data_IF_061906514389
#
_entry.id   IF_061906514389
#
_cell.length_a   1.000
_cell.length_b   1.000
_cell.length_c   1.000
_cell.angle_alpha   90.00
_cell.angle_beta   90.00
_cell.angle_gamma   90.00
#
_symmetry.space_group_name_H-M   'P 1'
#
loop_
_entity.id
_entity.type
_entity.pdbx_description
1 polymer ?
#
# COMPACT_ATOMS: atom_id res chain seq x y z
N UNK A 1 -33.73 45.67 54.14
CA UNK A 1 -32.41 46.37 55.33
C UNK A 1 -31.96 46.63 54.13
N UNK A 2 -31.79 48.19 53.76
CA UNK A 2 -30.81 48.78 53.30
C UNK A 2 -29.33 49.24 54.41
N UNK A 3 -28.38 48.59 53.70
CA UNK A 3 -26.99 48.76 54.35
C UNK A 3 -26.43 50.35 54.37
N UNK A 4 -26.83 51.47 55.10
CA UNK A 4 -25.88 52.14 55.30
C UNK A 4 -24.44 52.34 54.72
N UNK A 5 -24.26 53.54 53.45
CA UNK A 5 -22.95 53.42 53.41
C UNK A 5 -21.65 54.77 54.23
N UNK A 6 -21.08 54.03 54.69
CA UNK A 6 -20.36 54.80 55.60
C UNK A 6 -19.87 56.12 54.71
N UNK A 7 -19.94 57.33 55.08
CA UNK A 7 -19.21 58.73 54.82
C UNK A 7 -17.44 58.54 54.42
N UNK A 8 -16.82 57.67 54.10
CA UNK A 8 -15.21 57.50 53.83
C UNK A 8 -14.65 58.11 52.42
N UNK A 9 -13.37 58.19 52.65
CA UNK A 9 -12.46 58.81 51.10
C UNK A 9 -12.62 57.16 50.41
N UNK A 10 -12.75 58.20 49.08
CA UNK A 10 -13.14 56.77 48.00
C UNK A 10 -11.82 56.22 47.67
N UNK A 11 -11.61 54.55 47.94
CA UNK A 11 -10.47 54.27 47.71
C UNK A 11 -10.42 53.33 46.63
N UNK A 12 -9.39 52.51 46.29
CA UNK A 12 -9.36 52.16 44.35
C UNK A 12 -10.12 50.63 45.17
N UNK A 13 -10.31 49.94 45.93
CA UNK A 13 -11.54 49.09 45.44
C UNK A 13 -12.91 49.19 45.48
N UNK A 14 -13.06 50.73 46.06
CA UNK A 14 -14.73 51.56 45.84
C UNK A 14 -14.38 51.50 44.23
N UNK A 15 -13.55 51.73 43.69
CA UNK A 15 -13.45 52.32 41.62
C UNK A 15 -13.41 50.87 41.22
N UNK A 16 -12.77 49.93 41.75
CA UNK A 16 -13.00 48.51 41.31
C UNK A 16 -13.88 47.76 41.28
N UNK A 17 -14.55 47.91 42.58
CA UNK A 17 -15.94 47.29 42.27
C UNK A 17 -16.91 47.96 41.03
N UNK A 18 -17.12 49.58 41.52
CA UNK A 18 -17.55 50.42 40.36
C UNK A 18 -17.20 49.83 38.58
N UNK A 19 -16.18 49.62 38.34
CA UNK A 19 -15.89 49.65 37.54
C UNK A 19 -16.34 47.66 36.61
N UNK A 20 -16.43 47.20 37.37
CA UNK A 20 -17.42 45.85 37.99
C UNK A 20 -18.02 45.84 37.04
N UNK A 21 -18.88 46.63 38.08
CA UNK A 21 -20.49 47.01 37.78
C UNK A 21 -20.55 47.77 36.45
N UNK A 22 -19.87 48.30 35.87
CA UNK A 22 -19.52 49.36 34.58
C UNK A 22 -19.30 47.96 33.51
N UNK A 23 -19.18 46.91 33.93
CA UNK A 23 -18.34 46.50 32.55
C UNK A 23 -17.08 45.27 32.59
N UNK A 24 -16.68 45.59 33.74
CA UNK A 24 -15.27 45.03 34.41
C UNK A 24 -13.38 45.74 33.54
N UNK A 25 -13.72 46.43 32.27
CA UNK A 25 -12.83 46.95 32.08
C UNK A 25 -12.56 48.22 32.10
N UNK A 26 -11.72 48.73 33.04
CA UNK A 26 -10.76 50.02 33.58
C UNK A 26 -11.09 51.27 32.29
N UNK A 27 -10.21 50.51 30.90
CA UNK A 27 -9.81 51.10 29.82
C UNK A 27 -10.96 51.81 29.11
N UNK A 28 -12.34 51.16 29.41
CA UNK A 28 -13.45 51.53 28.26
C UNK A 28 -14.59 52.26 29.49
N UNK A 29 -14.12 52.80 30.53
CA UNK A 29 -15.05 53.76 31.37
C UNK A 29 -13.96 55.33 31.74
N UNK A 30 -14.62 56.23 32.52
CA UNK A 30 -14.05 56.96 32.91
C UNK A 30 -13.77 57.83 34.24
N UNK A 31 -13.56 58.57 34.80
CA UNK A 31 -13.97 58.56 36.24
C UNK A 31 -15.60 59.45 36.35
N UNK A 32 -16.06 60.37 35.41
CA UNK A 32 -17.07 60.59 35.13
C UNK A 32 -18.46 59.66 35.92
N UNK A 33 -18.28 58.73 35.00
CA UNK A 33 -19.28 57.22 34.46
C UNK A 33 -18.54 56.81 36.45
N UNK A 34 -18.18 56.64 36.98
CA UNK A 34 -17.26 55.49 38.10
C UNK A 34 -18.39 56.29 38.97
N UNK A 35 -17.99 57.81 39.51
CA UNK A 35 -18.49 58.49 40.44
C UNK A 35 -20.00 58.90 40.05
N UNK A 36 -21.07 58.62 39.10
CA UNK A 36 -22.06 58.72 38.63
C UNK A 36 -22.46 56.86 39.39
N UNK A 37 -22.09 56.43 39.59
CA UNK A 37 -21.96 55.15 40.08
C UNK A 37 -21.60 55.18 41.63
N UNK A 38 -20.87 55.77 41.90
CA UNK A 38 -20.81 55.71 43.42
C UNK A 38 -21.20 56.65 44.34
N UNK A 39 -21.91 57.44 43.86
CA UNK A 39 -22.53 58.84 44.10
C UNK A 39 -21.46 59.92 45.19
N UNK A 40 -20.16 59.73 45.21
CA UNK A 40 -19.27 60.13 46.16
C UNK A 40 -17.79 60.49 45.52
N UNK A 41 -17.40 60.98 46.08
CA UNK A 41 -15.55 61.31 45.88
C UNK A 41 -15.43 62.22 44.92
N UNK A 42 -14.43 62.67 44.45
CA UNK A 42 -13.98 63.75 43.93
C UNK A 42 -13.04 63.18 42.56
N UNK A 43 -13.53 63.76 41.98
CA UNK A 43 -13.04 63.33 40.16
C UNK A 43 -11.70 63.01 40.23
N UNK A 44 -10.97 64.21 40.93
CA UNK A 44 -9.33 64.07 40.58
C UNK A 44 -9.03 62.55 41.64
N UNK A 45 -9.75 62.05 42.51
CA UNK A 45 -9.10 60.49 43.42
C UNK A 45 -9.50 59.74 42.61
N UNK A 46 -10.75 60.00 41.80
CA UNK A 46 -11.18 58.87 40.99
C UNK A 46 -10.75 58.48 40.13
N UNK A 47 -10.14 59.44 39.25
CA UNK A 47 -9.19 59.37 38.24
C UNK A 47 -7.37 58.63 38.35
N UNK A 48 -6.99 58.66 39.63
CA UNK A 48 -6.35 58.46 39.99
C UNK A 48 -5.89 56.76 40.36
N UNK A 49 -7.19 56.27 40.91
CA UNK A 49 -7.51 54.87 41.01
C UNK A 49 -8.05 54.20 39.85
N UNK A 50 -8.31 54.64 39.19
CA UNK A 50 -8.74 54.18 37.55
C UNK A 50 -7.38 54.28 36.85
N UNK A 51 -6.57 55.34 36.77
CA UNK A 51 -5.31 54.95 36.06
C UNK A 51 -4.31 53.83 36.71
N UNK A 52 -4.90 53.93 38.25
CA UNK A 52 -3.85 52.73 38.94
C UNK A 52 -4.14 51.20 38.48
N UNK A 53 -5.69 51.20 38.23
CA UNK A 53 -6.24 49.58 37.91
C UNK A 53 -6.10 49.44 36.26
N UNK A 54 -5.81 50.76 35.36
CA UNK A 54 -5.66 50.58 34.03
C UNK A 54 -4.00 50.11 33.65
N UNK A 55 -3.18 50.55 34.85
CA UNK A 55 -1.52 49.77 34.88
C UNK A 55 -1.70 48.54 35.07
N UNK A 56 -2.43 48.16 36.28
CA UNK A 56 -2.24 46.83 36.83
C UNK A 56 -2.92 45.86 35.68
N UNK A 57 -3.82 46.65 34.95
CA UNK A 57 -4.02 45.14 33.49
C UNK A 57 -3.46 45.48 32.29
N UNK A 58 -2.40 46.69 32.41
CA UNK A 58 -1.33 46.90 31.30
C UNK A 58 -0.61 45.81 31.55
N UNK A 59 -0.87 44.43 30.38
CA UNK A 59 0.45 43.31 30.43
C UNK A 59 1.50 43.96 30.07
N UNK A 60 3.07 43.85 31.13
CA UNK A 60 4.55 44.35 30.73
C UNK A 60 4.53 43.92 29.46
N UNK A 61 5.18 45.48 29.06
CA UNK A 61 5.45 45.06 27.88
C UNK A 61 6.79 43.93 27.37
N UNK A 62 6.25 42.79 26.37
CA UNK A 62 7.24 41.60 26.24
C UNK A 62 8.54 42.30 25.93
N UNK A 63 9.73 42.43 27.40
CA UNK A 63 10.40 42.37 26.55
C UNK A 63 11.13 41.91 25.52
N UNK A 64 11.67 42.39 24.23
CA UNK A 64 12.10 42.35 23.30
C UNK A 64 13.18 41.65 22.89
N UNK A 65 12.83 39.83 22.79
CA UNK A 65 14.26 39.14 23.02
C UNK A 65 15.31 39.41 21.33
N UNK A 66 16.19 39.22 22.07
CA UNK A 66 17.34 39.65 20.92
C UNK A 66 16.93 39.48 19.68
N UNK A 67 17.41 40.71 18.88
CA UNK A 67 16.76 41.13 17.26
C UNK A 67 17.50 39.60 16.04
N UNK A 68 18.45 38.97 17.02
CA UNK A 68 19.53 38.09 16.27
C UNK A 68 19.13 36.80 16.86
N UNK A 69 18.71 35.48 15.98
CA UNK A 69 18.52 34.21 16.99
C UNK A 69 20.13 33.37 17.01
N UNK A 70 20.10 32.95 17.91
CA UNK A 70 21.32 32.45 18.57
C UNK A 70 22.20 31.13 17.32
N UNK A 71 23.01 31.16 16.98
CA UNK A 71 24.00 30.31 15.72
C UNK A 71 23.26 28.94 16.95
N UNK A 72 22.67 28.04 15.21
CA UNK A 72 22.18 27.04 16.34
C UNK A 72 23.25 26.04 16.92
N UNK A 73 23.43 25.19 17.81
CA UNK A 73 24.03 24.90 18.48
C UNK A 73 25.37 23.52 17.36
N UNK A 74 26.28 23.68 16.97
CA UNK A 74 26.16 23.14 15.59
C UNK A 74 26.88 21.17 16.38
N UNK A 75 26.76 20.78 17.48
CA UNK A 75 27.32 19.64 17.87
C UNK A 75 25.59 19.15 18.11
N UNK A 76 24.89 19.76 18.08
CA UNK A 76 23.33 19.10 18.13
C UNK A 76 22.60 18.86 16.76
N UNK A 77 23.06 19.93 15.73
CA UNK A 77 22.57 19.59 14.05
C UNK A 77 23.53 18.25 13.83
N UNK A 78 24.75 18.47 14.16
CA UNK A 78 25.91 17.09 13.31
C UNK A 78 25.14 15.69 13.98
N UNK A 79 24.34 15.55 15.42
CA UNK A 79 24.20 14.48 16.01
C UNK A 79 22.87 13.96 15.62
N UNK A 80 22.08 14.88 15.18
CA UNK A 80 20.59 14.87 14.37
C UNK A 80 20.75 14.48 13.17
N UNK A 81 21.76 14.93 12.31
CA UNK A 81 22.22 14.97 11.04
C UNK A 81 22.41 13.07 10.77
N UNK A 82 23.78 12.86 11.81
CA UNK A 82 24.02 11.81 11.53
C UNK A 82 22.92 10.37 12.06
N UNK A 83 22.54 10.90 12.93
CA UNK A 83 21.42 10.24 13.13
C UNK A 83 19.97 9.89 12.13
N UNK A 84 19.37 11.04 11.17
CA UNK A 84 19.04 11.36 10.28
C UNK A 84 19.72 10.17 8.86
N UNK A 85 20.75 10.46 8.85
CA UNK A 85 21.27 9.75 8.11
C UNK A 85 21.54 8.27 8.58
N UNK A 86 21.89 7.92 9.37
CA UNK A 86 22.37 6.42 9.46
C UNK A 86 20.98 5.83 9.64
N UNK A 87 20.27 6.09 9.91
CA UNK A 87 18.43 5.37 10.43
C UNK A 87 18.36 5.33 8.59
N UNK A 88 18.18 6.60 7.55
CA UNK A 88 18.25 6.64 6.27
C UNK A 88 18.75 5.65 5.13
N UNK A 89 20.14 5.39 5.70
CA UNK A 89 21.29 3.91 5.37
C UNK A 89 20.51 2.81 5.45
N UNK A 90 20.20 2.38 6.81
CA UNK A 90 19.70 1.51 7.32
C UNK A 90 18.18 0.77 6.97
N UNK A 91 17.64 1.93 6.46
CA UNK A 91 16.20 1.66 5.75
C UNK A 91 16.40 1.39 3.94
N UNK A 92 17.26 2.43 3.30
CA UNK A 92 17.14 1.78 2.49
C UNK A 92 18.17 1.02 1.88
N UNK A 93 19.13 0.72 3.17
CA UNK A 93 20.49 -0.53 2.78
C UNK A 93 19.55 -1.99 2.65
N UNK A 94 19.22 -1.90 3.85
CA UNK A 94 18.05 -3.29 3.85
C UNK A 94 16.65 -3.34 2.50
N UNK A 95 16.36 -2.43 1.95
CA UNK A 95 14.99 -2.66 1.14
C UNK A 95 16.32 -2.75 -0.01
N UNK A 96 17.06 -2.80 -0.37
CA UNK A 96 17.96 -2.25 -1.59
C UNK A 96 18.35 -4.49 -1.62
N UNK A 97 18.94 -4.42 -0.27
CA UNK A 97 19.41 -5.90 -0.34
C UNK A 97 18.45 -6.65 -0.48
N UNK A 98 16.88 -6.50 0.01
CA UNK A 98 15.85 -7.49 0.12
C UNK A 98 15.82 -7.58 -1.73
N UNK A 99 15.55 -6.13 -2.38
CA UNK A 99 15.65 -6.27 -3.46
C UNK A 99 16.45 -7.46 -4.60
N UNK A 100 17.77 -6.75 -4.33
CA UNK A 100 19.05 -7.91 -4.91
C UNK A 100 18.77 -9.24 -4.55
N UNK A 101 18.61 -9.33 -3.48
CA UNK A 101 18.06 -10.91 -3.17
C UNK A 101 16.98 -11.81 -4.07
N UNK A 102 15.89 -10.26 -4.00
CA UNK A 102 15.02 -11.26 -4.77
C UNK A 102 14.59 -11.44 -6.06
N UNK A 103 16.04 -10.26 -7.03
CA UNK A 103 16.31 -10.27 -8.47
C UNK A 103 17.00 -11.81 -8.56
N UNK A 104 18.29 -11.82 -7.75
CA UNK A 104 18.77 -13.19 -7.87
C UNK A 104 18.15 -14.67 -7.74
N UNK A 105 17.22 -14.56 -6.79
CA UNK A 105 16.11 -15.71 -6.30
C UNK A 105 15.64 -15.88 -7.97
N UNK A 106 14.96 -15.04 -8.48
CA UNK A 106 13.84 -14.78 -9.68
C UNK A 106 14.59 -15.49 -11.02
N UNK A 107 16.18 -14.93 -10.98
CA UNK A 107 16.75 -15.19 -12.30
C UNK A 107 16.96 -16.70 -12.12
N UNK A 108 17.27 -17.45 -10.71
CA UNK A 108 18.00 -18.45 -11.21
C UNK A 108 15.90 -19.20 -10.73
N UNK A 109 15.26 -18.88 -10.54
CA UNK A 109 14.01 -19.82 -10.85
C UNK A 109 13.72 -19.49 -12.49
N UNK A 110 14.19 -18.48 -13.14
CA UNK A 110 13.82 -17.93 -14.54
C UNK A 110 14.53 -19.20 -15.45
N UNK A 111 16.41 -19.57 -15.04
CA UNK A 111 16.96 -20.38 -15.30
C UNK A 111 16.27 -22.04 -15.78
N UNK A 112 16.10 -22.14 -14.32
CA UNK A 112 15.05 -23.41 -13.75
C UNK A 112 13.69 -23.73 -15.30
N UNK A 113 13.79 -22.87 -14.79
CA UNK A 113 12.05 -22.78 -15.95
C UNK A 113 12.52 -22.45 -17.19
N UNK A 114 13.81 -22.28 -18.20
CA UNK A 114 14.02 -22.51 -19.06
C UNK A 114 14.74 -23.66 -19.27
N UNK A 115 15.54 -24.08 -18.92
CA UNK A 115 15.86 -25.54 -18.75
C UNK A 115 14.86 -26.35 -18.95
N UNK A 116 14.24 -26.60 -17.78
CA UNK A 116 13.15 -27.35 -17.94
C UNK A 116 12.16 -27.15 -19.34
N UNK A 117 11.74 -25.83 -19.77
CA UNK A 117 10.97 -25.66 -21.19
C UNK A 117 12.02 -26.58 -22.55
N UNK A 118 13.41 -26.25 -22.11
CA UNK A 118 14.09 -27.23 -23.22
C UNK A 118 14.04 -28.76 -23.15
N UNK A 119 13.76 -29.24 -21.80
CA UNK A 119 13.75 -30.46 -21.70
C UNK A 119 12.53 -30.99 -22.14
N UNK A 120 10.98 -30.12 -22.01
CA UNK A 120 9.65 -30.44 -22.99
C UNK A 120 9.89 -30.69 -24.11
N UNK A 121 10.62 -29.70 -24.77
CA UNK A 121 10.73 -29.43 -25.84
C UNK A 121 11.20 -30.75 -27.06
N UNK A 122 12.33 -31.27 -26.06
CA UNK A 122 12.82 -32.03 -26.63
C UNK A 122 12.48 -33.70 -26.36
N UNK A 123 11.91 -33.81 -25.61
CA UNK A 123 10.89 -34.34 -25.15
C UNK A 123 9.69 -35.14 -26.05
N UNK A 124 8.91 -33.41 -26.62
CA UNK A 124 8.19 -33.82 -27.83
C UNK A 124 8.35 -34.25 -28.95
N UNK A 125 9.21 -33.66 -29.36
CA UNK A 125 10.35 -33.83 -30.90
C UNK A 125 10.55 -35.18 -30.86
N UNK A 126 11.03 -36.27 -29.46
CA UNK A 126 11.02 -37.28 -29.56
C UNK A 126 10.00 -38.41 -29.64
N UNK A 127 8.56 -37.51 -29.18
CA UNK A 127 7.24 -38.30 -29.08
C UNK A 127 6.81 -38.24 -30.51
N UNK A 128 6.78 -37.01 -30.97
CA UNK A 128 6.24 -36.83 -32.53
C UNK A 128 7.18 -37.93 -33.73
N UNK A 129 8.53 -37.82 -33.41
CA UNK A 129 9.55 -39.18 -34.17
C UNK A 129 8.56 -40.08 -33.80
N UNK A 130 8.27 -40.90 -32.66
CA UNK A 130 8.16 -42.09 -32.20
C UNK A 130 6.42 -41.77 -32.79
N UNK A 131 5.33 -41.24 -32.62
CA UNK A 131 4.35 -41.22 -33.52
C UNK A 131 4.67 -41.38 -35.04
N UNK A 132 5.17 -40.93 -35.85
CA UNK A 132 5.50 -40.91 -36.94
C UNK A 132 6.10 -42.24 -37.72
N UNK A 133 6.93 -42.59 -36.85
CA UNK A 133 7.36 -44.08 -36.87
C UNK A 133 6.36 -45.02 -36.62
N UNK A 134 5.56 -45.01 -35.54
CA UNK A 134 4.71 -45.90 -35.30
C UNK A 134 3.29 -45.69 -36.47
N UNK A 135 3.01 -44.69 -36.78
CA UNK A 135 1.65 -44.30 -38.19
C UNK A 135 2.67 -45.61 -39.38
N UNK A 136 3.96 -44.80 -39.73
CA UNK A 136 4.28 -45.67 -40.48
C UNK A 136 4.24 -47.21 -40.77
N UNK A 137 4.89 -47.82 -39.34
CA UNK A 137 4.76 -49.41 -39.17
C UNK A 137 3.30 -49.58 -39.38
N UNK A 138 2.00 -48.78 -39.11
CA UNK A 138 0.98 -49.18 -38.94
C UNK A 138 0.36 -49.38 -40.14
N UNK A 139 0.71 -48.66 -41.38
CA UNK A 139 0.17 -48.57 -42.73
C UNK A 139 0.79 -49.77 -43.43
N UNK A 140 2.16 -50.26 -42.52
CA UNK A 140 2.78 -51.03 -43.66
C UNK A 140 2.45 -52.26 -43.20
N UNK A 141 2.21 -52.36 -42.12
CA UNK A 141 1.23 -53.72 -41.56
C UNK A 141 -0.08 -53.66 -42.04
N UNK A 142 -1.12 -52.56 -42.32
CA UNK A 142 -2.08 -53.07 -42.72
C UNK A 142 -1.92 -53.22 -44.32
N UNK A 143 -1.22 -52.78 -45.37
CA UNK A 143 -0.75 -52.95 -46.59
C UNK A 143 -0.58 -54.35 -46.58
N UNK A 144 0.54 -54.93 -45.53
CA UNK A 144 0.73 -56.26 -45.83
C UNK A 144 -0.62 -57.35 -45.28
N UNK A 145 -1.00 -57.05 -44.19
CA UNK A 145 -2.67 -57.66 -44.30
C UNK A 145 -3.32 -57.70 -45.08
N UNK A 146 -3.70 -56.81 -45.69
CA UNK A 146 -4.44 -56.51 -46.96
C UNK A 146 -4.08 -57.54 -48.35
N UNK A 147 -2.70 -57.71 -48.72
CA UNK A 147 -2.17 -58.32 -49.59
C UNK A 147 -2.17 -59.64 -49.26
N UNK A 148 -2.22 -60.28 -48.03
CA UNK A 148 -2.31 -61.42 -47.37
C UNK A 148 -3.69 -61.74 -47.34
N UNK A 149 -4.78 -61.33 -47.41
CA UNK A 149 -6.04 -60.92 -47.61
C UNK A 149 -6.42 -61.51 -48.70
N UNK A 150 -6.02 -61.18 -50.56
CA UNK A 150 -5.93 -60.87 -51.44
C UNK A 150 -5.35 -62.35 -51.81
N UNK A 151 -4.21 -62.88 -51.56
CA UNK A 151 -3.57 -63.98 -51.29
C UNK A 151 -4.62 -65.40 -50.91
N UNK A 152 -4.98 -65.29 -49.86
CA UNK A 152 -5.60 -66.36 -49.46
C UNK A 152 -6.92 -66.58 -50.00
N UNK A 153 -7.52 -65.40 -50.38
CA UNK A 153 -8.88 -64.98 -51.62
C UNK A 153 -8.55 -65.88 -52.80
N UNK A 154 -7.22 -65.84 -53.44
CA UNK A 154 -7.37 -66.08 -54.46
C UNK A 154 -7.29 -67.86 -54.53
N UNK A 155 -6.10 -68.19 -53.54
CA UNK A 155 -6.12 -69.67 -53.43
C UNK A 155 -7.40 -70.50 -53.05
N UNK A 156 -8.44 -69.53 -52.52
CA UNK A 156 -9.44 -70.28 -52.08
C UNK A 156 -10.39 -70.45 -53.84
N UNK A 157 -9.95 -69.28 -53.97
CA UNK A 157 -10.67 -69.30 -55.74
C UNK A 157 -9.76 -70.47 -56.37
N UNK A 158 -8.99 -70.50 -56.45
CA UNK A 158 -8.20 -71.93 -57.22
C UNK A 158 -8.78 -73.11 -56.73
N UNK A 159 -8.59 -73.45 -55.79
CA UNK A 159 -8.81 -74.76 -54.42
C UNK A 159 -10.63 -74.86 -55.37
N UNK A 160 -11.44 -73.85 -55.28
CA UNK A 160 -12.82 -74.30 -55.61
C UNK A 160 -12.88 -74.51 -57.24
N UNK A 161 -12.19 -73.71 -57.95
CA UNK A 161 -12.45 -74.18 -59.30
C UNK A 161 -11.87 -75.63 -59.25
N UNK A 162 -10.63 -76.20 -58.92
CA UNK A 162 -10.02 -77.33 -59.11
C UNK A 162 -10.72 -78.64 -58.02
N UNK A 163 -11.69 -77.99 -57.43
CA UNK A 163 -12.65 -79.09 -56.73
C UNK A 163 -13.75 -79.44 -57.85
N UNK A 164 -14.35 -78.14 -58.12
CA UNK A 164 -15.26 -78.49 -59.42
C UNK A 164 -14.70 -78.98 -60.80
N UNK A 165 -13.42 -79.09 -61.14
CA UNK A 165 -12.97 -79.71 -62.26
C UNK A 165 -13.29 -80.71 -62.18
N UNK A 166 -12.09 -81.22 -60.71
CA UNK A 166 -12.27 -83.31 -60.19
C UNK A 166 -14.01 -83.64 -60.44
N UNK A 167 -15.02 -83.04 -59.63
CA UNK A 167 -16.58 -83.48 -59.49
C UNK A 167 -16.70 -83.45 -61.41
N UNK A 168 -16.38 -82.81 -62.34
CA UNK A 168 -17.10 -82.95 -63.70
C UNK A 168 -15.92 -84.18 -63.93
N UNK A 169 -14.93 -84.45 -63.52
CA UNK A 169 -14.25 -85.69 -64.65
C UNK A 169 -14.73 -86.87 -63.88
N UNK A 170 -14.89 -86.95 -62.61
CA UNK A 170 -15.88 -88.00 -62.31
C UNK A 170 -16.75 -89.21 -62.63
N UNK A 171 -16.74 -90.15 -62.58
CA UNK A 171 -18.11 -90.74 -63.07
C UNK A 171 -19.05 -90.45 -61.64
N UNK A 172 -20.90 -90.85 -62.25
CA UNK A 172 -21.44 -90.48 -61.24
C UNK A 172 -21.51 -92.22 -60.22
N UNK A 173 -20.91 -93.10 -61.10
CA UNK A 173 -20.93 -94.41 -59.62
C UNK A 173 -19.68 -93.85 -58.54
N UNK A 174 -19.16 -93.28 -58.52
CA UNK A 174 -17.53 -93.02 -57.17
C UNK A 174 -18.03 -92.12 -56.24
N UNK A 175 -19.56 -91.24 -56.30
CA UNK A 175 -19.86 -90.51 -55.40
C UNK A 175 -21.07 -91.14 -54.23
N UNK A 176 -20.82 -92.18 -53.91
CA UNK A 176 -21.85 -92.96 -53.43
C UNK A 176 -21.13 -93.49 -51.69
#
# INVERSE_FOLDING_TARGET
MEPEVPLGRVTLEDVRAAVEQLGGDPSRTNAAKVREVLGRGGYTTIQKHLQALRAEQAEPEAEEGPETAPEAPRELVQRIWAAAWAEAARRHGKSLNDALQKVSDLEDRLGVALDDLEGLAKDLDQLEGERDAAVVRAEAAEKALEEERQAMVGERAALTAMVEQLRTLLPPTALG
#
